data_IF_437022015811
#
_entry.id   IF_437022015811
#
_cell.length_a   1.000
_cell.length_b   1.000
_cell.length_c   1.000
_cell.angle_alpha   90.00
_cell.angle_beta   90.00
_cell.angle_gamma   90.00
#
_symmetry.space_group_name_H-M   'P 1'
#
loop_
_entity.id
_entity.type
_entity.pdbx_description
1 polymer ?
#
# COMPACT_ATOMS: atom_id res chain seq x y z
N UNK A 1 -24.20 4.36 -48.47
CA UNK A 1 -22.72 5.19 -49.00
C UNK A 1 -22.12 5.52 -47.81
N UNK A 2 -20.86 4.47 -48.17
CA UNK A 2 -19.73 4.03 -47.36
C UNK A 2 -18.39 4.82 -47.14
N UNK A 3 -18.11 5.83 -46.37
CA UNK A 3 -16.43 6.43 -46.48
C UNK A 3 -15.79 5.56 -45.53
N UNK A 4 -14.58 5.12 -46.25
CA UNK A 4 -13.62 4.67 -45.77
C UNK A 4 -11.83 5.80 -45.35
N UNK A 5 -11.48 5.77 -44.40
CA UNK A 5 -10.86 6.28 -43.94
C UNK A 5 -9.44 6.09 -43.93
N UNK A 6 -8.25 6.80 -44.51
CA UNK A 6 -7.18 6.43 -45.11
C UNK A 6 -6.01 6.25 -43.52
N UNK A 7 -5.26 5.55 -44.21
CA UNK A 7 -4.13 5.01 -43.24
C UNK A 7 -3.04 6.49 -42.89
N UNK A 8 -3.26 6.18 -41.57
CA UNK A 8 -1.85 7.52 -41.33
C UNK A 8 -0.28 6.62 -41.13
N UNK A 9 0.93 6.99 -42.23
CA UNK A 9 2.12 6.73 -42.10
C UNK A 9 2.60 6.59 -40.45
N UNK A 10 3.28 5.46 -40.06
CA UNK A 10 4.35 4.96 -38.67
C UNK A 10 5.28 5.43 -39.07
N UNK A 11 5.52 6.46 -38.34
CA UNK A 11 7.35 7.07 -38.55
C UNK A 11 8.33 6.01 -37.86
N UNK A 12 9.16 5.26 -39.06
CA UNK A 12 9.59 4.35 -38.31
C UNK A 12 11.28 4.66 -36.84
N UNK A 13 10.81 3.88 -36.18
CA UNK A 13 11.76 4.60 -34.72
C UNK A 13 13.02 4.57 -35.29
N UNK A 14 14.13 5.45 -35.41
CA UNK A 14 15.64 5.27 -35.67
C UNK A 14 16.36 5.17 -34.72
N UNK A 15 16.96 4.39 -34.25
CA UNK A 15 17.84 4.45 -32.77
C UNK A 15 18.49 5.23 -32.16
N UNK A 16 18.51 6.05 -32.71
CA UNK A 16 19.01 7.33 -31.96
C UNK A 16 17.92 8.44 -30.97
N UNK A 17 16.50 8.29 -31.23
CA UNK A 17 16.05 8.62 -29.78
C UNK A 17 16.12 7.69 -28.56
N UNK A 18 16.51 6.25 -28.28
CA UNK A 18 16.47 5.75 -27.23
C UNK A 18 17.80 6.74 -26.50
N UNK A 19 19.14 6.48 -27.32
CA UNK A 19 20.10 7.38 -26.27
C UNK A 19 19.54 8.73 -25.98
N UNK A 20 18.95 9.87 -26.48
CA UNK A 20 18.89 10.80 -26.33
C UNK A 20 17.79 10.97 -25.28
N UNK A 21 16.73 9.69 -25.56
CA UNK A 21 15.80 10.07 -24.40
C UNK A 21 16.16 8.91 -22.89
N UNK A 22 17.01 8.17 -22.78
CA UNK A 22 18.10 7.73 -21.30
C UNK A 22 18.63 9.15 -21.08
N UNK A 23 19.36 9.69 -22.16
CA UNK A 23 20.02 11.10 -21.25
C UNK A 23 19.56 11.63 -20.96
N UNK A 24 17.98 12.15 -21.09
CA UNK A 24 16.65 12.89 -20.45
C UNK A 24 16.33 12.16 -19.00
N UNK A 25 15.77 11.13 -18.98
CA UNK A 25 15.68 10.17 -17.89
C UNK A 25 16.38 10.64 -17.05
N UNK A 26 17.49 9.98 -16.99
CA UNK A 26 18.84 10.06 -16.27
C UNK A 26 19.24 11.16 -15.68
N UNK A 27 18.92 12.42 -16.43
CA UNK A 27 19.24 13.55 -16.02
C UNK A 27 18.27 14.21 -14.64
N UNK A 28 17.33 13.81 -14.34
CA UNK A 28 16.02 14.32 -13.63
C UNK A 28 16.66 14.57 -12.37
N UNK A 29 16.48 15.35 -11.49
CA UNK A 29 16.98 15.55 -9.68
C UNK A 29 15.98 13.90 -8.97
N UNK A 30 15.10 12.97 -9.51
CA UNK A 30 14.79 12.19 -8.98
C UNK A 30 15.08 10.88 -9.83
N UNK A 31 16.17 10.58 -10.39
CA UNK A 31 16.68 10.04 -11.30
C UNK A 31 17.79 8.85 -10.46
N UNK A 32 18.05 9.59 -9.66
CA UNK A 32 19.02 9.09 -8.63
C UNK A 32 18.73 6.71 -8.48
N UNK A 33 19.09 6.62 -8.96
CA UNK A 33 19.17 4.64 -8.93
C UNK A 33 19.88 4.74 -7.75
N UNK A 34 18.78 4.29 -7.04
CA UNK A 34 18.52 3.88 -5.53
C UNK A 34 19.42 2.23 -5.77
N UNK A 35 20.74 3.19 -5.07
CA UNK A 35 21.88 1.69 -5.35
C UNK A 35 21.38 0.43 -4.23
N UNK A 36 21.67 -1.02 -4.32
CA UNK A 36 21.22 -1.66 -3.35
C UNK A 36 22.02 -1.41 -1.96
N UNK A 37 22.92 -0.86 -2.02
CA UNK A 37 23.31 0.04 -0.63
C UNK A 37 22.75 0.89 0.40
N UNK A 38 21.52 1.67 -0.37
CA UNK A 38 20.93 2.49 0.31
C UNK A 38 19.46 1.69 0.77
N UNK A 39 19.10 0.95 1.21
CA UNK A 39 18.08 -0.22 1.56
C UNK A 39 17.71 0.70 3.12
N UNK A 40 16.61 1.62 3.24
CA UNK A 40 16.59 2.18 4.08
C UNK A 40 16.80 1.36 5.39
N UNK A 41 17.52 0.84 6.14
CA UNK A 41 17.72 0.69 7.97
C UNK A 41 16.47 0.44 8.08
N UNK A 42 15.64 -0.30 8.92
CA UNK A 42 14.42 -0.04 9.19
C UNK A 42 14.13 0.72 10.67
N UNK A 43 14.30 2.20 10.00
CA UNK A 43 14.04 3.03 10.63
C UNK A 43 12.66 2.58 11.66
N UNK A 44 12.85 2.22 12.64
CA UNK A 44 12.11 2.15 13.62
C UNK A 44 11.25 3.56 13.98
N UNK A 45 10.15 4.06 13.79
CA UNK A 45 9.19 4.69 13.18
C UNK A 45 9.69 5.71 14.54
N UNK A 46 10.13 6.82 14.83
CA UNK A 46 9.83 7.65 16.41
C UNK A 46 8.62 7.42 17.17
N UNK A 47 8.89 7.37 18.33
CA UNK A 47 7.88 7.34 18.65
C UNK A 47 6.39 8.38 18.75
N UNK A 48 5.37 8.15 18.10
CA UNK A 48 3.98 8.56 17.77
C UNK A 48 3.82 8.63 16.25
N UNK A 49 4.28 7.61 15.38
CA UNK A 49 3.72 7.73 13.83
C UNK A 49 2.58 6.43 13.84
N UNK A 50 1.60 6.60 13.58
CA UNK A 50 0.49 5.56 13.43
C UNK A 50 0.83 5.24 11.90
N UNK A 51 1.00 3.82 11.71
CA UNK A 51 1.30 2.98 10.41
C UNK A 51 -0.52 2.65 10.06
N UNK A 52 -0.08 2.87 8.46
CA UNK A 52 -1.03 2.28 8.48
C UNK A 52 -1.10 0.72 7.89
N UNK A 53 -2.39 -0.33 8.26
CA UNK A 53 -2.55 -1.76 7.64
C UNK A 53 -3.52 -1.97 6.91
N UNK A 54 -3.28 -2.70 5.61
CA UNK A 54 -4.23 -3.53 4.75
C UNK A 54 -4.15 -5.02 5.24
N UNK A 55 -5.80 -4.99 5.42
CA UNK A 55 -5.85 -6.87 6.06
C UNK A 55 -7.05 -7.06 5.14
N UNK A 56 -7.27 -8.53 5.12
CA UNK A 56 -8.16 -9.31 4.23
C UNK A 56 -9.65 -9.51 5.17
N UNK A 57 -10.28 -9.70 4.83
CA UNK A 57 -11.90 -9.56 5.63
C UNK A 57 -12.32 -10.97 4.47
N UNK A 58 -13.51 -11.65 5.05
CA UNK A 58 -14.76 -11.68 4.61
C UNK A 58 -15.87 -10.67 4.67
N UNK A 59 -17.01 -10.52 3.70
CA UNK A 59 -18.04 -9.59 3.89
C UNK A 59 -18.61 -9.72 4.82
N UNK A 60 -18.86 -10.89 5.01
CA UNK A 60 -19.60 -11.71 6.58
C UNK A 60 -19.09 -10.67 7.79
N UNK A 61 -17.84 -10.58 7.57
CA UNK A 61 -16.95 -10.05 8.55
C UNK A 61 -17.17 -8.61 8.83
N UNK A 62 -17.02 -8.02 7.67
CA UNK A 62 -17.00 -6.77 7.30
C UNK A 62 -18.15 -6.12 7.85
N UNK A 63 -19.36 -6.51 7.46
CA UNK A 63 -20.95 -6.11 7.95
C UNK A 63 -21.19 -6.03 9.51
N UNK A 64 -20.90 -7.21 10.11
CA UNK A 64 -21.21 -7.59 11.21
C UNK A 64 -20.03 -6.55 12.14
N UNK A 65 -18.58 -5.81 11.75
CA UNK A 65 -18.27 -4.55 12.53
C UNK A 65 -18.55 -3.00 11.81
N UNK A 66 -19.31 -3.49 10.80
CA UNK A 66 -20.07 -2.15 9.97
C UNK A 66 -21.53 -1.85 11.23
N UNK A 67 -21.87 -2.78 11.21
CA UNK A 67 -23.48 -3.11 12.62
C UNK A 67 -23.10 -2.73 13.49
N UNK A 68 -22.25 -2.97 14.22
CA UNK A 68 -21.48 -3.19 15.37
C UNK A 68 -20.93 -1.60 15.69
N UNK A 69 -20.02 -0.69 14.66
CA UNK A 69 -19.62 0.68 14.46
C UNK A 69 -20.51 1.12 14.56
N UNK A 70 -21.89 1.08 13.91
CA UNK A 70 -23.43 1.67 13.93
C UNK A 70 -23.71 1.79 15.27
N UNK A 71 -24.14 0.52 16.08
CA UNK A 71 -24.49 0.57 17.57
C UNK A 71 -23.89 1.34 18.39
N UNK A 72 -22.76 1.39 18.22
CA UNK A 72 -21.71 1.81 19.54
C UNK A 72 -20.99 3.64 18.98
N UNK A 73 -21.40 3.99 17.99
CA UNK A 73 -20.58 5.16 17.32
C UNK A 73 -19.39 4.98 17.05
N UNK A 74 -18.33 4.06 17.26
CA UNK A 74 -17.40 3.83 16.84
C UNK A 74 -17.12 3.73 15.49
N UNK A 75 -15.85 4.26 15.13
CA UNK A 75 -15.39 3.83 13.60
C UNK A 75 -14.81 2.42 13.67
N UNK A 76 -14.79 2.11 12.56
CA UNK A 76 -14.49 0.49 12.49
C UNK A 76 -12.95 0.22 13.18
N UNK A 77 -12.36 0.85 12.49
CA UNK A 77 -10.47 1.23 13.08
C UNK A 77 -10.25 1.12 14.47
N UNK A 78 -11.12 1.99 15.35
CA UNK A 78 -11.56 1.77 17.03
C UNK A 78 -11.65 0.26 17.13
N UNK A 79 -12.80 -0.54 16.76
CA UNK A 79 -13.32 -1.60 17.04
C UNK A 79 -12.16 -2.52 16.76
N UNK A 80 -11.21 -2.60 15.54
CA UNK A 80 -10.26 -3.42 15.21
C UNK A 80 -9.53 -3.53 16.22
N UNK A 81 -8.86 -1.70 16.73
CA UNK A 81 -7.69 -1.80 17.75
C UNK A 81 -8.46 -2.22 18.99
N UNK A 82 -9.88 -2.24 19.48
CA UNK A 82 -9.99 -2.83 20.58
C UNK A 82 -10.08 -4.18 20.27
N UNK A 83 -10.65 -4.86 19.68
CA UNK A 83 -10.11 -6.54 19.30
C UNK A 83 -9.22 -6.80 19.67
N UNK A 84 -7.64 -6.21 18.77
CA UNK A 84 -6.22 -6.73 18.80
C UNK A 84 -5.93 -6.07 20.83
N UNK A 85 -6.30 -5.17 20.80
CA UNK A 85 -6.03 -5.26 22.49
C UNK A 85 -6.41 -5.91 23.56
N UNK A 86 -8.18 -6.32 23.05
CA UNK A 86 -8.18 -7.62 23.94
C UNK A 86 -7.64 -8.74 24.09
N UNK A 87 -6.99 -9.38 22.67
CA UNK A 87 -6.10 -10.37 22.37
C UNK A 87 -4.90 -10.33 22.56
N UNK A 88 -4.27 -9.46 22.74
CA UNK A 88 -2.90 -9.05 23.21
C UNK A 88 -2.91 -8.88 24.72
N UNK A 89 -3.95 -8.53 25.27
CA UNK A 89 -3.94 -8.65 27.11
C UNK A 89 -4.20 -9.76 27.59
N UNK A 90 -5.56 -10.81 26.72
CA UNK A 90 -5.82 -11.64 27.29
C UNK A 90 -5.07 -13.20 26.92
N UNK A 91 -4.19 -13.19 25.91
CA UNK A 91 -3.98 -14.46 24.90
C UNK A 91 -4.58 -14.47 24.07
N UNK A 92 -4.42 -15.33 22.87
CA UNK A 92 -5.48 -16.45 22.04
C UNK A 92 -4.97 -17.78 22.46
N UNK A 93 -6.10 -18.05 22.46
CA UNK A 93 -6.64 -19.42 22.78
C UNK A 93 -5.64 -20.43 23.73
N UNK A 94 -6.06 -19.93 25.45
CA UNK A 94 -5.28 -20.56 26.13
C UNK A 94 -3.69 -20.30 26.66
N UNK A 95 -3.34 -19.95 25.93
CA UNK A 95 -1.66 -19.18 25.39
C UNK A 95 -1.43 -18.07 26.85
N UNK A 96 -2.00 -18.56 28.10
CA UNK A 96 -1.70 -17.73 29.44
C UNK A 96 -0.39 -17.49 29.49
N UNK A 97 -0.25 -16.34 28.83
CA UNK A 97 1.34 -15.07 28.73
C UNK A 97 1.51 -14.92 30.90
N UNK A 98 2.16 -15.98 31.23
CA UNK A 98 2.42 -15.58 32.85
C UNK A 98 4.19 -15.19 32.25
N UNK A 99 4.05 -14.16 31.71
CA UNK A 99 5.34 -13.38 31.85
C UNK A 99 5.87 -11.97 32.49
N UNK A 100 6.85 -12.67 33.48
CA UNK A 100 6.62 -11.89 34.70
C UNK A 100 6.90 -9.80 34.49
#
# INVERSE_FOLDING_TARGET
>A
MAIRRPAKPRPAATESDDVATDAFISGAPDSRQESPAERPKKVYPKKGRRIQRTITLTEDMLNKLDELAERTGQSRNALINVGILYVLNNGVGGVSNNGS
#
